data_IF_439605711470
#
_entry.id   IF_439605711470
#
_cell.length_a   1.000
_cell.length_b   1.000
_cell.length_c   1.000
_cell.angle_alpha   90.00
_cell.angle_beta   90.00
_cell.angle_gamma   90.00
#
_symmetry.space_group_name_H-M   'P 1'
#
loop_
_entity.id
_entity.type
_entity.pdbx_description
1 polymer ?
#
# COMPACT_ATOMS: atom_id res chain seq x y z
N UNK A 1 -6.27 10.93 23.13
CA UNK A 1 -5.68 9.50 22.52
C UNK A 1 -5.33 10.02 21.53
N UNK A 2 -3.73 9.56 21.14
CA UNK A 2 -3.21 9.15 19.76
C UNK A 2 -4.23 8.51 18.80
N UNK A 3 -4.31 9.12 17.73
CA UNK A 3 -5.27 8.47 16.09
C UNK A 3 -4.23 8.68 15.30
N UNK A 4 -4.37 7.63 14.13
CA UNK A 4 -3.25 7.49 12.92
C UNK A 4 -4.29 7.43 12.04
N UNK A 5 -3.95 7.85 10.97
CA UNK A 5 -4.31 7.61 9.54
C UNK A 5 -3.37 7.21 8.30
N UNK A 6 -3.28 5.62 8.63
CA UNK A 6 -2.48 5.45 7.18
C UNK A 6 -2.57 5.33 6.00
N UNK A 7 -1.46 5.83 4.15
CA UNK A 7 -1.87 5.28 3.47
C UNK A 7 -1.21 4.54 2.74
N UNK A 8 -1.38 3.63 2.00
CA UNK A 8 -0.65 2.72 1.91
C UNK A 8 -1.21 3.16 -0.22
N UNK A 9 0.06 3.52 -1.23
CA UNK A 9 -0.07 4.35 -2.37
C UNK A 9 0.03 3.02 -3.21
N UNK A 10 0.48 2.23 -3.17
CA UNK A 10 0.12 0.91 -3.97
C UNK A 10 0.28 -0.25 -2.95
N UNK A 11 -0.81 -1.07 -2.95
CA UNK A 11 -1.20 -2.26 -2.27
C UNK A 11 -0.93 -3.26 -2.92
N UNK A 12 -0.73 -4.52 -2.16
CA UNK A 12 -0.51 -5.88 -3.22
C UNK A 12 -1.28 -6.69 -2.50
N UNK A 13 -1.16 -7.76 -3.54
CA UNK A 13 -1.97 -8.96 -3.44
C UNK A 13 -0.52 -10.20 -3.02
N UNK A 14 -0.19 -10.18 -1.21
CA UNK A 14 0.71 -11.16 -0.55
C UNK A 14 0.31 -12.85 -1.13
N UNK A 15 0.95 -13.24 -2.23
CA UNK A 15 0.80 -14.62 -2.75
C UNK A 15 1.71 -15.40 -1.89
N UNK A 16 1.54 -16.90 -1.73
CA UNK A 16 2.27 -17.76 -0.54
C UNK A 16 1.78 -19.04 -1.40
N UNK A 17 2.93 -19.67 -1.74
CA UNK A 17 2.80 -21.28 -2.44
C UNK A 17 3.83 -21.74 -1.47
N UNK A 18 3.23 -23.07 -0.68
CA UNK A 18 3.84 -24.02 0.04
C UNK A 18 4.25 -24.55 -0.75
N UNK A 19 5.57 -24.50 -0.41
CA UNK A 19 6.15 -26.70 -1.61
C UNK A 19 7.22 -27.27 -0.83
N UNK A 20 7.29 -28.80 -1.34
CA UNK A 20 8.06 -29.32 -0.14
C UNK A 20 9.33 -28.87 -0.69
N UNK A 21 9.85 -28.62 -1.74
CA UNK A 21 11.13 -28.28 -2.90
C UNK A 21 10.84 -27.35 -4.10
N UNK A 22 11.32 -26.11 -4.18
CA UNK A 22 11.81 -25.51 -4.94
C UNK A 22 12.84 -25.62 -6.19
N UNK A 23 12.60 -26.34 -7.19
CA UNK A 23 13.13 -26.38 -8.81
C UNK A 23 13.06 -25.28 -9.28
N UNK A 24 13.60 -24.71 -9.77
CA UNK A 24 14.14 -23.75 -11.04
C UNK A 24 14.34 -24.28 -12.26
N UNK A 25 13.28 -24.18 -13.10
CA UNK A 25 13.11 -24.52 -14.39
C UNK A 25 12.24 -25.81 -14.68
N UNK A 26 11.47 -26.41 -13.45
CA UNK A 26 10.70 -27.69 -13.23
C UNK A 26 9.61 -27.13 -12.63
N UNK A 27 8.21 -27.87 -13.03
CA UNK A 27 7.07 -28.00 -12.52
C UNK A 27 7.09 -28.21 -10.98
N UNK A 28 6.86 -26.81 -10.28
CA UNK A 28 7.01 -27.53 -8.76
C UNK A 28 5.45 -27.34 -8.58
N UNK A 29 4.93 -27.90 -7.43
CA UNK A 29 2.95 -28.32 -7.34
C UNK A 29 3.64 -27.88 -5.93
N UNK A 30 2.43 -26.77 -5.44
CA UNK A 30 2.10 -26.47 -4.06
C UNK A 30 1.22 -27.22 -2.89
N UNK A 31 1.21 -26.97 -1.79
CA UNK A 31 0.88 -27.89 -1.12
C UNK A 31 -0.46 -27.02 -0.57
N UNK A 32 -0.15 -25.60 -0.49
CA UNK A 32 -0.77 -24.78 -0.10
C UNK A 32 -0.70 -23.62 -0.92
N UNK A 33 -2.28 -22.75 -1.07
CA UNK A 33 -1.94 -21.27 -1.45
C UNK A 33 -2.90 -20.68 -0.68
N UNK A 34 -1.71 -19.71 0.36
CA UNK A 34 -2.16 -18.58 0.85
C UNK A 34 -2.48 -17.05 0.27
N UNK A 35 -3.44 -16.48 0.32
CA UNK A 35 -3.61 -14.98 -0.55
C UNK A 35 -4.15 -14.03 0.45
N UNK A 36 -3.62 -12.87 0.64
CA UNK A 36 -4.37 -11.67 1.30
C UNK A 36 -4.13 -10.02 1.29
N UNK A 37 -4.74 -9.34 0.84
CA UNK A 37 -4.79 -8.02 0.94
C UNK A 37 -4.02 -7.48 1.69
N UNK A 38 -2.73 -6.75 1.35
CA UNK A 38 -1.15 -6.30 2.14
C UNK A 38 -1.08 -4.97 1.91
N UNK A 39 0.51 -4.50 1.96
CA UNK A 39 0.86 -3.20 1.74
C UNK A 39 0.95 -2.46 3.17
N UNK A 40 2.34 -1.86 3.06
CA UNK A 40 3.29 -1.42 4.28
C UNK A 40 2.04 -0.54 5.34
N UNK A 41 1.75 0.25 4.59
CA UNK A 41 0.12 1.24 5.27
C UNK A 41 -0.65 0.82 5.78
N UNK A 42 -1.30 -0.19 4.87
CA UNK A 42 -2.10 -1.33 6.13
C UNK A 42 -1.29 -2.02 6.62
N UNK A 43 -0.80 -2.22 6.64
CA UNK A 43 0.25 -3.35 7.96
C UNK A 43 0.48 -2.64 9.19
N UNK A 44 0.79 -1.07 9.22
CA UNK A 44 0.88 -0.64 10.28
C UNK A 44 -0.57 -0.08 10.86
N UNK A 45 -1.40 -0.25 10.59
CA UNK A 45 -3.09 0.21 10.89
C UNK A 45 -3.12 -1.17 11.93
N UNK A 46 -3.00 -2.29 11.09
CA UNK A 46 -3.60 -3.52 11.21
C UNK A 46 -2.49 -3.41 13.01
N UNK A 47 -1.54 -3.33 12.98
CA UNK A 47 -0.72 -3.37 14.46
C UNK A 47 -0.93 -2.46 15.68
N UNK A 48 -1.10 -1.13 14.75
CA UNK A 48 -1.94 0.19 15.52
C UNK A 48 -3.14 -0.24 16.58
N UNK A 49 -4.10 -1.59 15.28
CA UNK A 49 -5.15 -1.76 15.83
C UNK A 49 -5.46 -2.53 16.85
N UNK A 50 -4.50 -3.79 16.66
CA UNK A 50 -4.19 -4.64 17.92
C UNK A 50 -3.52 -3.88 18.90
N UNK A 51 -2.63 -2.65 18.99
CA UNK A 51 -2.38 -2.17 19.93
C UNK A 51 -3.25 -1.58 20.96
N UNK A 52 -4.50 -1.80 20.32
CA UNK A 52 -5.97 -0.90 21.05
C UNK A 52 -5.49 0.64 20.30
N UNK A 53 -5.00 1.28 19.33
CA UNK A 53 -4.77 2.41 18.54
C UNK A 53 -5.80 2.74 17.53
N UNK A 54 -6.57 4.04 18.20
CA UNK A 54 -7.61 4.24 16.45
C UNK A 54 -6.72 4.88 15.86
N UNK A 55 -7.47 4.09 14.39
CA UNK A 55 -6.55 3.93 13.12
C UNK A 55 -7.43 3.79 12.27
N UNK A 56 -7.07 4.73 10.80
CA UNK A 56 -7.98 4.22 9.71
C UNK A 56 -6.71 3.80 8.70
N UNK A 57 -6.59 2.90 7.55
CA UNK A 57 -6.01 2.66 6.36
C UNK A 57 -6.34 2.80 5.17
N UNK A 58 -5.92 3.91 4.54
CA UNK A 58 -6.87 4.26 3.28
C UNK A 58 -5.71 3.95 1.74
N UNK A 59 -6.54 3.10 1.10
CA UNK A 59 -5.42 2.22 -0.01
C UNK A 59 -6.60 2.47 -1.51
N UNK A 60 -5.88 2.24 -2.48
CA UNK A 60 -6.51 2.21 -3.87
C UNK A 60 -6.54 0.30 -3.73
N UNK A 61 -7.56 0.41 -4.67
CA UNK A 61 -7.82 -1.46 -5.10
C UNK A 61 -8.37 -1.84 -6.21
N UNK A 62 -7.79 -2.28 -6.70
CA UNK A 62 -8.53 -2.87 -8.25
C UNK A 62 -9.85 -3.58 -7.72
N UNK A 63 -10.63 -2.90 -9.03
CA UNK A 63 -12.48 -3.86 -8.75
C UNK A 63 -12.12 -4.49 -9.23
N UNK A 64 -11.80 -5.36 -9.42
CA UNK A 64 -11.52 -7.18 -10.54
C UNK A 64 -10.89 -7.75 -8.93
N UNK A 65 -10.11 -7.17 -7.89
CA UNK A 65 -9.83 -7.91 -6.75
C UNK A 65 -10.83 -7.67 -5.54
N UNK A 66 -11.73 -6.75 -5.47
CA UNK A 66 -12.59 -6.31 -4.41
C UNK A 66 -12.80 -7.81 -3.31
N UNK A 67 -13.03 -8.69 -3.63
CA UNK A 67 -13.18 -10.09 -3.40
C UNK A 67 -12.40 -10.60 -1.78
N UNK A 68 -11.07 -10.08 -2.57
CA UNK A 68 -10.34 -9.85 -1.34
C UNK A 68 -10.52 -9.40 0.61
N UNK A 69 -11.14 -8.51 -0.01
CA UNK A 69 -11.51 -7.51 1.16
C UNK A 69 -11.97 -8.84 2.21
N UNK A 70 -13.25 -9.63 1.54
CA UNK A 70 -13.99 -10.52 3.03
C UNK A 70 -13.16 -11.18 3.82
N UNK A 71 -11.58 -11.56 3.12
CA UNK A 71 -10.69 -12.41 3.25
C UNK A 71 -9.95 -11.83 4.45
N UNK A 72 -9.72 -10.24 4.47
CA UNK A 72 -9.13 -8.94 5.42
C UNK A 72 -9.22 -9.17 6.27
N UNK A 73 -8.05 -9.51 7.62
CA UNK A 73 -8.91 -9.37 8.75
C UNK A 73 -8.39 -7.63 9.29
N UNK A 74 -10.21 -6.93 10.32
CA UNK A 74 -9.97 -6.34 10.64
C UNK A 74 -10.42 -5.44 9.25
N UNK A 75 -11.30 -5.69 8.84
CA UNK A 75 -12.03 -4.84 7.21
C UNK A 75 -12.74 -3.51 7.87
N UNK A 76 -13.06 -2.93 9.00
CA UNK A 76 -13.17 -1.89 10.05
C UNK A 76 -12.51 -1.00 9.56
N UNK A 77 -11.21 -0.92 9.46
CA UNK A 77 -9.98 -0.22 9.60
C UNK A 77 -10.16 0.43 7.91
N UNK A 78 -10.53 -0.64 6.97
CA UNK A 78 -10.18 0.06 5.69
C UNK A 78 -10.99 1.32 4.95
N UNK A 79 -10.00 1.95 4.34
CA UNK A 79 -11.08 3.02 3.35
C UNK A 79 -10.84 3.03 1.85
N UNK A 80 -11.26 2.29 0.96
CA UNK A 80 -10.95 2.03 0.10
C UNK A 80 -11.67 2.68 -1.67
N UNK A 81 -10.41 3.43 -2.28
CA UNK A 81 -10.78 3.95 -3.38
C UNK A 81 -10.96 2.38 -4.48
N UNK A 82 -11.42 2.44 -5.00
CA UNK A 82 -11.56 1.41 -6.09
C UNK A 82 -11.35 2.12 -7.56
N UNK A 83 -10.60 1.08 -7.87
CA UNK A 83 -9.68 2.06 -9.64
C UNK A 83 -10.03 0.72 -10.73
N UNK A 84 -9.41 1.24 -11.68
CA UNK A 84 -9.59 -0.12 -12.43
C UNK A 84 -8.95 -0.91 -12.63
N UNK A 85 -9.12 -2.04 -13.10
CA UNK A 85 -8.00 -3.39 -12.99
C UNK A 85 -7.87 -3.79 -11.94
N UNK A 86 -6.88 -4.62 -12.11
CA UNK A 86 -6.00 -5.61 -10.71
C UNK A 86 -4.93 -4.88 -10.15
N UNK A 87 -4.89 -5.88 -8.46
CA UNK A 87 -3.73 -5.05 -8.04
C UNK A 87 -2.58 -6.38 -8.46
N UNK A 88 -1.07 -5.31 -7.75
CA UNK A 88 -0.14 -6.33 -8.21
C UNK A 88 -0.22 -7.55 -7.15
N UNK A 89 0.78 -8.75 -7.69
CA UNK A 89 0.65 -9.71 -6.56
C UNK A 89 2.33 -9.33 -6.72
N UNK A 90 2.62 -9.88 -4.89
CA UNK A 90 3.98 -10.45 -4.61
C UNK A 90 3.74 -11.53 -4.22
N UNK A 91 4.49 -12.62 -4.83
CA UNK A 91 4.93 -14.29 -5.17
C UNK A 91 5.69 -14.59 -3.82
N UNK A 92 5.21 -14.99 -2.76
CA UNK A 92 6.59 -16.29 -1.70
C UNK A 92 6.41 -17.47 -2.10
N UNK A 93 7.34 -18.25 -2.48
CA UNK A 93 7.74 -19.57 -2.77
C UNK A 93 8.44 -20.06 -1.44
N UNK A 94 7.53 -20.56 -0.87
CA UNK A 94 8.10 -21.29 1.12
C UNK A 94 8.39 -22.72 1.06
N UNK A 95 9.23 -22.97 1.44
CA UNK A 95 10.08 -24.46 1.93
C UNK A 95 10.02 -24.49 2.97
N UNK A 96 9.80 -25.70 3.60
CA UNK A 96 10.01 -26.22 5.08
C UNK A 96 10.90 -25.93 5.80
N UNK A 97 12.30 -25.87 5.13
CA UNK A 97 13.76 -24.98 5.39
C UNK A 97 13.74 -24.11 6.04
N UNK A 98 12.32 -23.03 6.11
CA UNK A 98 12.44 -21.74 5.76
C UNK A 98 12.85 -20.45 4.53
N UNK A 99 13.59 -21.90 3.85
CA UNK A 99 14.14 -20.90 2.34
C UNK A 99 12.48 -20.46 1.84
N UNK A 100 13.09 -19.14 1.34
CA UNK A 100 11.92 -18.29 0.43
C UNK A 100 12.22 -17.75 -0.50
N UNK A 101 11.74 -17.49 -2.09
CA UNK A 101 11.88 -16.91 -3.20
C UNK A 101 10.61 -16.32 -3.63
N UNK A 102 11.43 -15.09 -3.95
CA UNK A 102 9.91 -13.99 -3.72
C UNK A 102 10.09 -13.45 -5.14
N UNK A 103 9.03 -13.01 -5.55
CA UNK A 103 8.73 -12.70 -7.11
C UNK A 103 8.30 -11.75 -6.75
N UNK A 104 8.74 -10.37 -7.01
CA UNK A 104 7.57 -9.30 -6.83
C UNK A 104 7.26 -8.35 -8.33
N UNK A 105 6.03 -7.93 -8.24
CA UNK A 105 5.90 -7.10 -8.99
C UNK A 105 5.98 -5.58 -8.72
N UNK A 106 5.79 -4.77 -10.21
CA UNK A 106 5.92 -3.43 -9.87
C UNK A 106 4.44 -3.12 -9.68
N UNK A 107 4.55 -2.02 -9.01
CA UNK A 107 3.33 -1.28 -8.86
C UNK A 107 2.62 -0.88 -9.97
N UNK A 108 1.03 -1.10 -9.45
CA UNK A 108 0.40 -0.62 -11.01
C UNK A 108 -0.19 0.55 -11.12
N UNK A 109 -0.04 1.40 -12.62
CA UNK A 109 -0.45 2.49 -12.55
C UNK A 109 -1.43 2.99 -12.15
N UNK A 110 -1.85 4.14 -11.44
CA UNK A 110 -3.31 4.74 -10.84
C UNK A 110 -3.90 6.17 -11.86
N UNK A 111 -5.15 6.02 -12.36
CA UNK A 111 -5.35 7.25 -12.71
C UNK A 111 -5.52 8.36 -12.08
N UNK A 112 -4.53 9.19 -12.79
CA UNK A 112 -4.56 10.49 -11.68
C UNK A 112 -5.94 10.89 -10.84
N UNK A 113 -7.65 10.96 -11.89
CA UNK A 113 -8.28 11.45 -10.94
C UNK A 113 -8.91 10.30 -9.73
N UNK A 114 -8.50 9.08 -9.93
CA UNK A 114 -8.64 7.92 -8.47
C UNK A 114 -7.07 8.79 -7.49
N UNK A 115 -5.92 9.12 -8.28
CA UNK A 115 -5.04 9.05 -7.37
C UNK A 115 -6.09 10.82 -6.69
N UNK A 116 -6.36 11.61 -6.76
CA UNK A 116 -6.69 12.48 -6.32
C UNK A 116 -7.98 12.58 -5.31
N UNK A 117 -9.01 11.49 -5.84
CA UNK A 117 -9.83 10.95 -4.82
C UNK A 117 -9.18 10.22 -3.38
N UNK A 118 -8.11 10.04 -3.84
CA UNK A 118 -7.19 8.53 -2.63
C UNK A 118 -6.98 9.70 -1.44
N UNK A 119 -6.55 10.85 -2.79
CA UNK A 119 -5.90 12.35 -1.60
C UNK A 119 -6.75 12.67 -0.97
N UNK A 120 -8.07 12.70 -1.37
CA UNK A 120 -8.93 13.32 -0.56
C UNK A 120 -10.26 12.72 0.34
N UNK A 121 -9.87 11.43 -0.22
CA UNK A 121 -10.08 10.50 1.53
C UNK A 121 -9.69 10.13 2.36
N UNK A 122 -8.11 10.82 2.14
CA UNK A 122 -6.92 10.16 3.31
C UNK A 122 -7.24 11.05 3.94
N UNK A 123 -7.50 12.97 3.29
CA UNK A 123 -7.40 14.07 4.24
C UNK A 123 -9.20 14.22 5.25
N UNK A 124 -10.31 13.35 4.49
CA UNK A 124 -11.31 13.41 5.22
C UNK A 124 -11.02 12.48 6.23
N UNK A 125 -10.23 11.30 6.17
CA UNK A 125 -10.06 10.27 7.49
C UNK A 125 -9.30 10.98 8.76
N UNK A 126 -8.42 11.79 8.21
CA UNK A 126 -7.32 12.54 9.26
C UNK A 126 -8.65 13.35 9.77
N UNK A 127 -9.40 13.95 9.16
CA UNK A 127 -10.26 14.99 9.85
C UNK A 127 -11.52 14.43 10.78
N UNK A 128 -12.03 13.04 10.24
CA UNK A 128 -13.11 12.05 11.28
C UNK A 128 -12.28 11.82 12.02
N UNK A 129 -11.06 11.45 11.99
CA UNK A 129 -10.45 10.64 13.58
C UNK A 129 -9.85 11.51 14.08
N UNK A 130 -9.55 13.00 13.66
CA UNK A 130 -8.88 13.76 13.99
C UNK A 130 -7.99 13.04 14.48
N UNK A 131 -6.92 12.96 13.51
CA UNK A 131 -5.93 12.10 13.10
C UNK A 131 -4.46 12.88 14.48
N UNK A 132 -3.51 12.57 15.24
CA UNK A 132 -2.38 13.55 15.33
C UNK A 132 -1.02 12.47 14.05
N UNK A 133 -1.44 11.59 13.59
CA UNK A 133 -0.05 11.03 12.65
C UNK A 133 -1.19 10.78 11.10
N UNK A 134 0.01 10.90 10.30
CA UNK A 134 -0.38 10.78 9.04
C UNK A 134 0.83 9.81 8.57
N UNK A 135 0.49 8.31 8.08
CA UNK A 135 1.81 7.64 8.01
C UNK A 135 1.37 7.13 6.57
N UNK A 136 2.52 7.42 5.74
CA UNK A 136 2.26 7.22 4.34
C UNK A 136 3.60 6.18 3.78
N UNK A 137 3.32 4.89 3.45
CA UNK A 137 4.67 3.79 3.48
C UNK A 137 4.40 2.96 2.47
N UNK A 138 5.04 2.44 1.49
CA UNK A 138 5.22 1.49 0.40
C UNK A 138 5.79 2.19 -0.90
N UNK A 139 5.53 1.69 -1.61
CA UNK A 139 6.13 2.27 -3.18
C UNK A 139 5.00 3.33 -3.59
N UNK A 140 5.47 4.13 -4.09
CA UNK A 140 4.79 5.01 -4.87
C UNK A 140 4.50 4.56 -6.29
N UNK A 141 2.78 3.89 -6.87
CA UNK A 141 2.77 4.43 -7.97
C UNK A 141 2.53 5.50 -9.03
N UNK A 142 2.82 5.08 -10.32
CA UNK A 142 3.22 5.99 -11.25
C UNK A 142 1.46 6.03 -11.96
N UNK A 143 1.56 7.70 -12.27
CA UNK A 143 0.11 8.26 -12.85
C UNK A 143 0.18 6.78 -14.22
N UNK A 144 -1.31 6.26 -14.46
CA UNK A 144 -1.82 5.74 -15.72
C UNK A 144 -1.56 6.80 -16.99
N UNK A 145 -1.05 6.46 -18.14
CA UNK A 145 -1.13 6.74 -19.27
C UNK A 145 0.15 7.52 -19.51
N UNK A 146 0.88 7.44 -18.76
CA UNK A 146 2.00 8.61 -18.66
C UNK A 146 3.36 7.54 -19.34
N UNK A 147 4.08 7.28 -20.60
CA UNK A 147 4.50 6.72 -21.35
C UNK A 147 5.91 5.57 -19.88
N UNK A 148 5.68 4.54 -20.54
CA UNK A 148 7.01 3.53 -19.73
C UNK A 148 8.64 3.96 -19.67
N UNK A 149 8.98 4.82 -20.80
CA UNK A 149 10.08 4.47 -21.33
C UNK A 149 11.17 6.10 -21.08
N UNK A 150 10.37 6.68 -19.77
CA UNK A 150 11.22 7.62 -18.64
C UNK A 150 11.83 7.22 -17.51
N UNK A 151 12.65 6.65 -17.57
CA UNK A 151 13.42 6.45 -16.10
C UNK A 151 12.89 7.69 -14.44
N UNK A 152 12.91 8.55 -14.83
CA UNK A 152 11.87 9.89 -14.39
C UNK A 152 10.72 9.84 -14.67
N UNK A 153 9.94 8.88 -15.20
CA UNK A 153 8.03 8.62 -14.68
C UNK A 153 7.61 9.02 -13.61
N UNK A 154 6.96 10.32 -13.63
CA UNK A 154 6.37 10.69 -12.18
C UNK A 154 5.43 9.85 -11.53
N UNK A 155 6.42 9.76 -10.28
CA UNK A 155 5.34 8.92 -9.23
C UNK A 155 3.85 9.85 -9.03
N UNK A 156 2.85 9.22 -8.37
CA UNK A 156 2.08 10.32 -7.93
C UNK A 156 2.76 11.18 -7.00
N UNK A 157 2.00 12.03 -6.89
CA UNK A 157 2.48 13.84 -6.35
C UNK A 157 1.75 13.46 -4.65
N UNK A 158 2.25 13.97 -4.00
CA UNK A 158 1.95 14.15 -2.72
C UNK A 158 2.03 15.71 -1.66
N UNK A 159 2.54 16.50 -2.27
CA UNK A 159 2.45 17.47 -2.27
C UNK A 159 1.24 18.12 -1.56
N UNK A 160 -0.03 18.44 -1.72
CA UNK A 160 -1.15 18.35 -1.59
C UNK A 160 -1.63 17.47 -0.27
N UNK A 161 -1.34 16.57 -0.29
CA UNK A 161 -1.99 15.37 0.78
C UNK A 161 -0.57 16.09 2.23
N UNK A 162 0.40 16.15 1.81
CA UNK A 162 1.61 16.88 2.98
C UNK A 162 1.08 18.17 3.74
N UNK A 163 0.76 19.24 2.73
CA UNK A 163 0.77 20.49 2.89
C UNK A 163 -0.68 20.72 3.67
N UNK A 164 -1.95 19.98 3.04
CA UNK A 164 -3.18 20.06 4.16
C UNK A 164 -3.26 19.33 5.12
N UNK A 165 -2.49 18.01 5.40
CA UNK A 165 -2.37 17.91 6.54
C UNK A 165 -0.93 18.47 7.82
N UNK A 166 -0.01 18.94 7.34
CA UNK A 166 0.73 19.81 7.79
C UNK A 166 -0.28 21.18 8.57
N UNK A 167 -0.90 21.75 7.38
CA UNK A 167 -1.94 23.07 7.88
C UNK A 167 -3.22 22.18 8.96
N UNK A 168 -3.18 21.28 9.08
CA UNK A 168 -4.53 20.59 10.06
C UNK A 168 -3.60 20.31 11.78
N UNK A 169 -2.34 20.46 11.20
CA UNK A 169 -1.32 20.39 12.78
C UNK A 169 -0.82 18.74 12.56
N UNK A 170 -0.78 18.20 11.75
CA UNK A 170 -1.04 16.24 11.49
C UNK A 170 1.01 16.09 11.10
N UNK A 171 1.37 15.23 12.40
CA UNK A 171 2.62 15.11 11.68
C UNK A 171 2.62 13.85 11.17
N UNK A 172 3.34 13.93 10.06
CA UNK A 172 3.47 12.90 8.92
C UNK A 172 4.73 11.89 9.06
N UNK A 173 5.18 10.63 8.90
CA UNK A 173 5.70 9.55 8.75
C UNK A 173 5.65 9.14 7.26
N UNK A 174 6.85 9.54 6.61
CA UNK A 174 7.30 8.58 4.99
C UNK A 174 7.59 7.51 5.15
N UNK A 175 7.50 6.42 4.65
CA UNK A 175 8.09 5.27 4.58
C UNK A 175 8.22 4.91 2.81
N UNK A 176 9.49 4.94 2.26
CA UNK A 176 9.33 4.79 0.77
C UNK A 176 10.83 4.10 0.39
N UNK A 177 11.21 3.99 -0.40
CA UNK A 177 12.48 3.59 -1.25
C UNK A 177 12.74 4.26 -2.19
N UNK A 178 14.01 3.77 -2.53
CA UNK A 178 15.41 4.86 -3.81
C UNK A 178 14.40 6.56 -4.29
N UNK A 179 14.41 7.11 -4.75
CA UNK A 179 14.04 8.32 -5.23
C UNK A 179 13.14 9.24 -5.29
N UNK A 180 11.90 8.02 -4.52
CA UNK A 180 10.96 8.24 -3.84
C UNK A 180 10.91 9.22 -2.12
N UNK A 181 12.02 8.16 -1.78
CA UNK A 181 11.87 8.84 -0.46
C UNK A 181 13.12 10.31 -0.04
N UNK A 182 13.98 10.19 -1.12
CA UNK A 182 15.35 10.93 -1.43
C UNK A 182 13.97 12.60 -1.80
N UNK A 183 13.65 12.19 -2.69
CA UNK A 183 12.60 13.43 -3.32
C UNK A 183 11.65 14.42 -1.75
N UNK A 184 10.93 13.38 -0.92
CA UNK A 184 9.95 13.59 -0.26
C UNK A 184 10.38 14.11 1.15
N UNK A 185 12.08 13.32 1.96
CA UNK A 185 12.81 13.98 2.48
C UNK A 185 13.32 15.38 2.36
N UNK A 186 14.09 15.29 1.05
CA UNK A 186 13.89 16.64 0.40
C UNK A 186 13.03 17.90 0.68
N UNK A 187 11.85 17.64 0.25
CA UNK A 187 11.08 18.70 0.11
C UNK A 187 10.73 19.45 1.35
N UNK A 188 10.99 19.07 2.75
CA UNK A 188 10.55 19.85 3.83
C UNK A 188 9.15 19.42 4.07
N UNK A 189 8.88 18.71 3.86
CA UNK A 189 7.64 18.76 3.90
C UNK A 189 7.17 17.28 4.85
N UNK A 190 8.36 16.19 5.33
CA UNK A 190 8.09 15.19 5.83
C UNK A 190 9.11 15.13 7.29
#
# INVERSE_FOLDING_TARGET
MTAVVSLTPAPVIDRTYLVDEFDAGKVNRASELREFLSGKGLNVSRTLREAGVPTSAVLPIGREDEHLLFRTPHPYVLRIRQIPGRMRVNTAILEPDGRTTNINQRPVPVPRDDWEATVDMTLAEIETLRADWLVVSGSLPRYAGEGTESKKADRVDLSRLFERARALGVRIAFDSSGGSLDRWTSSGLV
#
